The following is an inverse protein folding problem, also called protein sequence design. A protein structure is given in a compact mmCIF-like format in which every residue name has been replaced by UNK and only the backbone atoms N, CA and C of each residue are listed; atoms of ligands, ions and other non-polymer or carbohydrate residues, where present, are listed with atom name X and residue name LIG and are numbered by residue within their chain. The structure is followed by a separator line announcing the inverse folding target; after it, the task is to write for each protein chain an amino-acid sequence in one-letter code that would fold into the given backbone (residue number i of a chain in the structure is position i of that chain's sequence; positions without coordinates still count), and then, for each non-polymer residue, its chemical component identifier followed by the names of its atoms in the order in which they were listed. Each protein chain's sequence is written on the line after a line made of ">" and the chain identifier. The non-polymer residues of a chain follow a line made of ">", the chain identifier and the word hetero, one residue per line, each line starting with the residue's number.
data_IF_021411770516
#
_entry.id   IF_021411770516
#
_cell.length_a   1.000
_cell.length_b   1.000
_cell.length_c   1.000
_cell.angle_alpha   90.00
_cell.angle_beta   90.00
_cell.angle_gamma   90.00
#
_symmetry.space_group_name_H-M   'P 1'
#
loop_
_entity.id
_entity.type
_entity.pdbx_description
1 polymer ?
#
# COMPACT_ATOMS: atom_id res chain seq x y z
N UNK A 1 -33.98 16.13 8.26
CA UNK A 1 -32.85 15.67 8.17
C UNK A 1 -31.76 16.32 9.44
N UNK A 2 -32.02 17.64 8.93
CA UNK A 2 -31.35 18.96 10.08
C UNK A 2 -31.34 18.40 11.42
N UNK A 3 -32.69 18.26 11.82
CA UNK A 3 -32.40 18.53 12.79
C UNK A 3 -31.88 16.99 13.76
N UNK A 4 -32.29 15.59 12.69
CA UNK A 4 -31.54 14.52 13.22
C UNK A 4 -29.79 14.83 13.56
N UNK A 5 -29.48 15.75 12.27
CA UNK A 5 -27.54 15.48 12.39
C UNK A 5 -27.56 16.54 13.21
N UNK A 6 -27.83 17.72 13.63
CA UNK A 6 -27.93 18.33 14.80
C UNK A 6 -27.70 17.65 16.40
N UNK A 7 -28.88 16.70 16.44
CA UNK A 7 -29.27 15.55 17.51
C UNK A 7 -27.91 14.64 17.53
N UNK A 8 -27.31 13.97 16.57
CA UNK A 8 -26.22 13.28 16.29
C UNK A 8 -25.17 13.68 17.07
N UNK A 9 -24.93 15.32 16.31
CA UNK A 9 -23.76 15.78 16.97
C UNK A 9 -24.14 16.62 18.39
N UNK A 10 -24.96 16.81 19.10
CA UNK A 10 -24.90 16.73 20.64
C UNK A 10 -24.70 15.68 21.22
N UNK A 11 -25.26 14.50 20.70
CA UNK A 11 -24.75 12.98 20.76
C UNK A 11 -23.27 12.76 20.80
N UNK A 12 -22.51 12.97 19.91
CA UNK A 12 -20.67 12.61 19.34
C UNK A 12 -20.38 13.61 20.81
N UNK A 13 -20.91 14.94 20.73
CA UNK A 13 -20.10 15.97 21.68
C UNK A 13 -20.33 15.86 23.28
N UNK A 14 -21.27 15.04 23.55
CA UNK A 14 -21.42 14.61 24.85
C UNK A 14 -20.98 12.58 25.21
N UNK A 15 -20.14 12.64 24.18
CA UNK A 15 -19.93 10.75 24.31
C UNK A 15 -19.58 10.40 25.30
N UNK A 16 -18.91 11.25 26.54
CA UNK A 16 -18.42 10.61 27.84
C UNK A 16 -19.46 9.96 28.45
N UNK A 17 -20.57 9.55 28.73
CA UNK A 17 -21.66 8.80 28.81
C UNK A 17 -21.60 7.51 28.98
N UNK A 18 -20.98 6.67 27.80
CA UNK A 18 -20.47 5.75 27.40
C UNK A 18 -19.48 5.27 28.32
N UNK A 19 -18.50 6.45 29.26
CA UNK A 19 -17.79 5.51 30.09
C UNK A 19 -18.17 5.28 31.19
N UNK A 20 -19.30 5.79 31.45
CA UNK A 20 -19.94 5.51 32.75
C UNK A 20 -20.92 4.34 33.01
N UNK A 21 -21.75 3.70 33.91
CA UNK A 21 -22.69 2.89 34.45
C UNK A 21 -23.98 2.94 32.84
N UNK A 22 -23.92 3.70 32.94
CA UNK A 22 -25.12 4.36 31.36
C UNK A 22 -24.98 3.53 30.21
N UNK A 23 -23.51 3.24 29.93
CA UNK A 23 -23.24 2.70 28.87
C UNK A 23 -24.42 1.43 28.12
N UNK A 24 -24.58 0.52 28.89
CA UNK A 24 -25.73 -0.53 28.10
C UNK A 24 -26.98 0.30 28.01
N UNK A 25 -27.20 1.75 28.79
CA UNK A 25 -28.54 2.38 28.42
C UNK A 25 -28.07 2.95 27.23
N UNK A 26 -26.84 3.57 26.91
CA UNK A 26 -27.27 4.54 25.75
C UNK A 26 -26.68 3.18 24.56
N UNK A 27 -26.33 1.99 24.40
CA UNK A 27 -26.55 0.72 23.58
C UNK A 27 -27.91 0.70 23.16
N UNK A 28 -28.78 0.07 24.30
CA UNK A 28 -30.03 -0.16 24.27
C UNK A 28 -31.06 0.89 23.31
N UNK A 29 -30.92 2.23 24.03
CA UNK A 29 -31.47 3.04 23.24
C UNK A 29 -30.93 3.56 21.88
N UNK A 30 -29.62 3.97 21.60
CA UNK A 30 -28.85 4.75 20.46
C UNK A 30 -28.34 3.57 19.65
N UNK A 31 -28.31 2.78 20.14
CA UNK A 31 -27.77 2.01 18.81
C UNK A 31 -28.71 1.21 17.48
N UNK A 32 -29.65 0.66 18.25
CA UNK A 32 -31.15 0.73 17.60
C UNK A 32 -31.54 1.62 16.57
N UNK A 33 -31.35 3.14 16.86
CA UNK A 33 -31.55 4.13 16.18
C UNK A 33 -30.26 4.39 15.64
N UNK A 34 -29.46 4.60 15.46
CA UNK A 34 -28.47 4.28 14.66
C UNK A 34 -28.53 3.57 13.61
N UNK A 35 -28.78 2.04 13.40
CA UNK A 35 -28.76 1.08 12.79
C UNK A 35 -29.92 1.78 11.74
N UNK A 36 -31.01 2.03 12.07
CA UNK A 36 -32.13 2.13 11.73
C UNK A 36 -32.22 3.84 10.76
N UNK A 37 -31.18 4.47 11.21
CA UNK A 37 -30.62 5.69 10.46
C UNK A 37 -29.83 5.04 8.98
N UNK A 38 -29.13 4.32 9.21
CA UNK A 38 -27.85 4.20 8.39
C UNK A 38 -28.22 3.02 7.53
N UNK A 39 -29.35 2.69 7.42
CA UNK A 39 -30.09 1.29 6.79
C UNK A 39 -31.26 1.39 6.23
N UNK A 40 -32.47 2.18 6.44
CA UNK A 40 -33.58 2.23 6.48
C UNK A 40 -34.22 3.87 6.10
N UNK A 41 -33.22 5.10 7.36
CA UNK A 41 -33.81 6.44 6.70
C UNK A 41 -33.08 7.38 5.66
N UNK A 42 -31.95 6.79 5.69
CA UNK A 42 -30.82 7.58 5.03
C UNK A 42 -30.55 7.08 3.83
N UNK A 43 -30.11 7.09 2.77
CA UNK A 43 -29.42 6.63 1.51
C UNK A 43 -27.69 7.31 1.17
N UNK A 44 -26.61 6.29 0.89
CA UNK A 44 -25.44 6.54 0.56
C UNK A 44 -25.47 7.68 -0.70
N UNK A 45 -25.26 9.00 -0.54
CA UNK A 45 -24.94 10.08 -1.20
C UNK A 45 -23.64 10.61 -1.18
N UNK A 46 -23.29 11.74 -1.54
CA UNK A 46 -22.21 12.11 -2.18
C UNK A 46 -21.40 13.08 -0.74
N UNK A 47 -20.67 13.49 -0.76
CA UNK A 47 -19.82 13.72 0.53
C UNK A 47 -20.69 15.25 1.46
N UNK A 48 -21.42 15.93 0.60
CA UNK A 48 -21.65 17.09 1.15
C UNK A 48 -23.11 17.66 1.32
N UNK A 49 -23.55 15.98 0.99
CA UNK A 49 -25.22 15.98 1.58
C UNK A 49 -25.32 16.31 3.13
N UNK A 50 -26.62 16.98 3.95
CA UNK A 50 -26.90 16.71 5.35
C UNK A 50 -26.79 15.25 5.60
N UNK A 51 -27.55 14.33 4.66
CA UNK A 51 -27.66 12.65 4.79
C UNK A 51 -26.26 11.90 5.33
N UNK A 52 -25.30 12.31 3.77
CA UNK A 52 -23.73 11.88 4.24
C UNK A 52 -23.36 12.79 5.36
N UNK A 53 -23.41 14.04 5.84
CA UNK A 53 -23.24 14.09 7.17
C UNK A 53 -23.24 13.65 8.06
N UNK A 54 -24.80 13.32 8.35
CA UNK A 54 -25.25 12.15 9.58
C UNK A 54 -25.07 10.87 9.65
N UNK A 55 -24.63 10.03 8.37
CA UNK A 55 -24.24 9.44 8.18
C UNK A 55 -22.82 9.25 9.31
N UNK A 56 -22.07 9.58 8.63
CA UNK A 56 -20.64 9.86 9.04
C UNK A 56 -20.63 10.32 10.11
N UNK A 57 -21.43 11.15 10.99
CA UNK A 57 -21.13 11.48 12.35
C UNK A 57 -21.47 10.11 13.24
N UNK A 58 -22.66 9.39 12.73
CA UNK A 58 -22.96 8.15 13.65
C UNK A 58 -21.94 7.01 13.63
N UNK A 59 -21.22 7.14 12.50
CA UNK A 59 -20.21 6.16 12.59
C UNK A 59 -19.25 6.54 13.02
N UNK A 60 -19.03 7.73 13.34
CA UNK A 60 -17.78 8.23 13.97
C UNK A 60 -18.14 8.01 15.60
N UNK A 61 -19.02 8.16 16.03
CA UNK A 61 -19.56 7.91 17.45
C UNK A 61 -19.33 6.28 17.34
N UNK A 62 -20.12 5.22 16.67
CA UNK A 62 -19.61 3.96 16.94
C UNK A 62 -18.35 3.52 17.04
N UNK A 63 -17.27 4.40 16.12
CA UNK A 63 -16.01 4.25 15.74
C UNK A 63 -15.52 4.46 17.63
N UNK A 64 -15.86 5.41 18.35
CA UNK A 64 -15.33 6.05 19.56
C UNK A 64 -16.18 5.23 20.82
N UNK A 65 -17.10 3.63 20.18
CA UNK A 65 -17.42 3.03 21.81
C UNK A 65 -16.46 2.56 22.43
N UNK A 66 -16.33 2.43 23.94
CA UNK A 66 -15.62 1.62 24.57
C UNK A 66 -15.52 0.47 24.73
N UNK A 67 -14.73 -1.05 23.95
CA UNK A 67 -14.64 -2.25 24.06
C UNK A 67 -14.48 -2.76 25.39
N UNK A 68 -15.87 -2.91 25.77
CA UNK A 68 -16.23 -3.55 27.29
C UNK A 68 -16.82 -4.83 27.20
N UNK A 69 -17.36 -5.81 28.49
CA UNK A 69 -17.79 -6.69 28.57
C UNK A 69 -19.68 -6.47 28.19
N UNK A 70 -19.35 -4.68 28.57
CA UNK A 70 -21.12 -4.31 27.76
C UNK A 70 -21.73 -4.23 26.98
N UNK A 71 -20.32 -3.96 25.86
CA UNK A 71 -20.76 -3.84 24.44
C UNK A 71 -21.19 -5.26 23.69
N UNK A 72 -20.18 -6.17 24.45
CA UNK A 72 -20.26 -7.97 23.94
C UNK A 72 -21.93 -8.45 23.14
N UNK A 73 -22.92 -8.23 23.87
CA UNK A 73 -24.15 -8.42 23.06
C UNK A 73 -24.54 -7.79 21.87
N UNK A 74 -24.05 -6.68 21.66
CA UNK A 74 -24.32 -5.98 20.10
C UNK A 74 -23.07 -5.95 19.19
N UNK A 75 -22.19 -6.81 19.30
CA UNK A 75 -20.88 -6.88 18.81
C UNK A 75 -21.47 -7.79 17.37
N UNK A 76 -22.13 -8.80 17.43
CA UNK A 76 -22.19 -9.25 16.31
C UNK A 76 -23.39 -7.67 14.94
N UNK A 77 -24.22 -7.62 16.11
CA UNK A 77 -25.01 -6.93 15.44
C UNK A 77 -24.04 -4.98 14.81
N UNK A 78 -23.27 -5.00 15.50
CA UNK A 78 -22.05 -3.68 15.12
C UNK A 78 -21.76 -4.04 14.35
N UNK A 79 -20.50 -5.41 14.04
CA UNK A 79 -19.85 -5.70 12.86
C UNK A 79 -20.97 -5.89 11.63
N UNK A 80 -21.97 -6.43 11.38
CA UNK A 80 -23.20 -6.54 10.19
C UNK A 80 -23.40 -5.28 9.73
N UNK A 81 -23.94 -3.94 10.69
CA UNK A 81 -24.37 -2.85 10.64
C UNK A 81 -22.80 -2.47 9.25
N UNK A 82 -22.00 -2.39 10.56
CA UNK A 82 -20.45 -1.64 9.53
C UNK A 82 -20.05 -2.84 8.62
N UNK A 83 -20.18 -3.88 8.00
CA UNK A 83 -19.73 -4.55 7.04
C UNK A 83 -21.04 -4.01 5.66
N UNK A 84 -22.45 -4.02 6.34
CA UNK A 84 -23.13 -3.12 5.65
C UNK A 84 -22.95 -2.30 4.71
N UNK A 85 -22.70 -1.30 5.77
CA UNK A 85 -21.84 0.54 5.13
C UNK A 85 -20.40 0.33 4.47
N UNK A 86 -19.79 -0.48 5.02
CA UNK A 86 -18.62 -0.86 4.15
C UNK A 86 -18.78 -1.01 2.56
N UNK A 87 -20.38 -2.09 2.05
CA UNK A 87 -20.22 -2.49 1.32
C UNK A 87 -21.20 -1.23 0.08
N UNK A 88 -22.00 -0.73 0.85
CA UNK A 88 -23.13 0.21 0.10
C UNK A 88 -22.42 1.46 0.19
N UNK A 89 -22.19 2.04 1.08
CA UNK A 89 -21.83 3.40 1.20
C UNK A 89 -20.66 3.83 0.78
N UNK A 90 -20.23 5.62 0.62
CA UNK A 90 -19.48 6.37 -0.30
C UNK A 90 -17.87 5.73 0.49
N UNK A 91 -16.94 5.98 0.11
CA UNK A 91 -15.35 6.01 0.31
C UNK A 91 -15.43 6.51 2.09
N UNK A 92 -15.65 7.61 2.05
CA UNK A 92 -15.52 8.56 3.73
C UNK A 92 -16.22 7.53 4.70
N UNK A 93 -17.37 7.19 4.75
CA UNK A 93 -18.17 6.32 5.59
C UNK A 93 -17.45 5.19 5.54
N UNK A 94 -16.93 4.45 4.40
CA UNK A 94 -16.22 3.12 4.54
C UNK A 94 -15.13 2.92 5.14
N UNK A 95 -14.28 4.12 4.78
CA UNK A 95 -13.03 4.16 5.76
C UNK A 95 -13.26 4.14 7.41
N UNK A 96 -14.48 4.96 8.12
CA UNK A 96 -14.04 4.37 9.48
C UNK A 96 -15.15 3.27 9.68
N UNK A 97 -15.91 2.74 8.47
CA UNK A 97 -16.50 1.73 8.85
C UNK A 97 -15.61 0.20 8.87
N UNK A 98 -14.52 0.55 8.13
CA UNK A 98 -12.90 -0.89 8.23
C UNK A 98 -12.36 -0.68 9.50
N UNK A 99 -12.54 0.78 9.83
CA UNK A 99 -11.87 0.90 11.19
C UNK A 99 -12.68 -0.04 12.56
N UNK A 100 -13.80 0.18 12.11
CA UNK A 100 -14.57 0.24 13.23
C UNK A 100 -14.72 -2.10 13.04
N UNK A 101 -14.97 -2.40 11.92
CA UNK A 101 -14.94 -3.90 11.88
C UNK A 101 -13.45 -4.56 12.34
N UNK A 102 -12.23 -3.84 12.15
CA UNK A 102 -10.87 -4.27 12.54
C UNK A 102 -10.94 -4.11 13.80
N UNK A 103 -11.29 -2.93 14.51
CA UNK A 103 -11.41 -2.73 16.35
C UNK A 103 -12.19 -4.09 16.69
N UNK A 104 -13.56 -4.72 16.34
CA UNK A 104 -14.42 -5.34 16.87
C UNK A 104 -13.87 -7.21 16.35
N UNK A 105 -12.76 -7.30 15.37
CA UNK A 105 -12.30 -8.15 15.28
C UNK A 105 -11.05 -8.62 15.70
N UNK A 106 -10.32 -7.35 16.20
CA UNK A 106 -9.47 -7.27 17.16
C UNK A 106 -9.83 -8.02 18.83
N UNK A 107 -10.97 -7.39 18.98
CA UNK A 107 -10.98 -6.92 20.57
C UNK A 107 -12.13 -8.14 21.04
N UNK A 108 -12.86 -8.79 19.60
CA UNK A 108 -13.84 -10.07 20.48
C UNK A 108 -13.71 -11.16 19.13
N UNK A 109 -12.96 -11.72 19.28
CA UNK A 109 -12.39 -12.92 18.53
C UNK A 109 -13.02 -13.86 18.39
N UNK A 110 -12.81 -14.46 19.93
CA UNK A 110 -14.05 -15.69 19.48
C UNK A 110 -15.60 -15.57 19.43
N UNK A 111 -15.45 -14.22 19.80
CA UNK A 111 -17.54 -14.21 18.96
C UNK A 111 -17.75 -14.39 18.02
N UNK A 112 -17.08 -13.78 17.05
CA UNK A 112 -17.12 -12.96 15.62
C UNK A 112 -16.61 -14.03 14.42
N UNK A 113 -16.02 -15.45 14.52
CA UNK A 113 -16.09 -16.42 13.37
C UNK A 113 -16.75 -16.49 12.70
N UNK A 114 -17.85 -16.37 12.62
CA UNK A 114 -19.03 -17.31 11.76
C UNK A 114 -18.97 -15.54 10.82
N UNK A 115 -18.58 -14.22 10.96
CA UNK A 115 -18.50 -12.91 10.44
C UNK A 115 -17.37 -12.39 9.31
N UNK A 116 -16.45 -13.95 9.77
CA UNK A 116 -14.74 -13.36 8.67
C UNK A 116 -14.91 -13.55 7.47
N UNK A 117 -15.41 -15.34 6.89
CA UNK A 117 -16.00 -15.38 5.29
C UNK A 117 -16.42 -14.18 4.82
N UNK A 118 -17.70 -13.25 4.98
CA UNK A 118 -17.83 -12.27 4.22
C UNK A 118 -17.02 -11.15 4.25
N UNK A 119 -16.15 -10.78 5.50
CA UNK A 119 -15.77 -10.05 5.15
C UNK A 119 -14.34 -10.12 4.17
N UNK A 120 -14.10 -11.54 3.95
CA UNK A 120 -13.32 -12.35 3.06
C UNK A 120 -13.05 -12.15 1.72
N UNK A 121 -14.89 -12.23 1.15
CA UNK A 121 -15.64 -12.24 0.33
C UNK A 121 -15.44 -10.83 -0.29
N UNK A 122 -15.73 -10.11 0.32
CA UNK A 122 -15.71 -8.60 0.54
C UNK A 122 -14.04 -8.61 0.33
N UNK A 123 -12.84 -8.69 0.37
CA UNK A 123 -11.69 -7.93 0.28
C UNK A 123 -11.39 -9.11 -1.77
N UNK A 124 -11.83 -9.77 -1.59
CA UNK A 124 -11.70 -10.86 -2.79
C UNK A 124 -12.20 -10.21 -3.91
N UNK A 125 -13.49 -9.22 -3.93
CA UNK A 125 -14.08 -8.30 -4.55
C UNK A 125 -13.94 -7.13 -4.99
N UNK A 126 -13.08 -6.58 -3.77
CA UNK A 126 -12.55 -5.85 -4.24
C UNK A 126 -11.26 -5.30 -4.81
N UNK A 127 -10.38 -6.56 -4.40
CA UNK A 127 -9.36 -7.01 -5.51
C UNK A 127 -10.10 -7.02 -7.07
N UNK A 128 -10.76 -8.49 -7.42
CA UNK A 128 -11.39 -8.38 -8.49
C UNK A 128 -11.87 -7.15 -9.32
N UNK A 129 -12.43 -6.10 -8.56
CA UNK A 129 -13.07 -4.62 -9.04
C UNK A 129 -12.15 -3.95 -9.32
N UNK A 130 -10.64 -3.77 -9.13
CA UNK A 130 -9.54 -2.91 -9.06
C UNK A 130 -9.16 -2.54 -10.18
N UNK A 131 -8.81 -3.43 -11.30
CA UNK A 131 -8.58 -2.63 -12.44
C UNK A 131 -9.95 -2.29 -13.05
N UNK A 132 -11.26 -2.56 -12.64
CA UNK A 132 -12.37 -1.64 -13.52
C UNK A 132 -12.21 0.01 -12.50
N UNK A 133 -12.36 -0.22 -11.51
CA UNK A 133 -11.65 1.01 -10.45
C UNK A 133 -10.93 2.28 -11.24
N UNK A 134 -9.54 1.61 -11.64
CA UNK A 134 -8.28 2.22 -12.36
C UNK A 134 -9.08 2.96 -13.39
N UNK A 135 -9.83 2.00 -14.10
CA UNK A 135 -10.42 2.66 -15.84
C UNK A 135 -11.39 3.66 -15.24
N UNK A 136 -12.01 3.58 -14.45
CA UNK A 136 -12.65 4.46 -13.69
C UNK A 136 -12.54 5.87 -13.41
N UNK A 137 -11.06 5.60 -12.58
CA UNK A 137 -10.38 7.30 -12.00
C UNK A 137 -9.57 7.65 -13.58
N UNK A 138 -9.16 6.58 -14.05
CA UNK A 138 -8.23 7.71 -14.95
C UNK A 138 -8.77 7.33 -16.70
N UNK A 139 -9.81 6.70 -17.24
CA UNK A 139 -10.18 6.88 -18.71
C UNK A 139 -11.34 6.98 -18.43
N UNK A 140 -12.10 7.21 -17.37
CA UNK A 140 -13.84 8.41 -17.46
C UNK A 140 -13.00 9.89 -17.58
N UNK A 141 -11.93 9.75 -17.42
CA UNK A 141 -10.96 11.42 -17.66
C UNK A 141 -10.96 12.09 -18.54
N UNK A 142 -10.49 10.74 -19.76
CA UNK A 142 -9.75 11.07 -21.13
C UNK A 142 -11.01 11.05 -22.15
N UNK A 143 -12.27 10.92 -22.09
CA UNK A 143 -13.01 10.65 -23.30
C UNK A 143 -14.10 12.33 -22.21
N UNK A 144 -14.39 13.04 -23.67
CA UNK A 144 -14.96 14.42 -23.75
C UNK A 144 -16.45 14.16 -22.14
N UNK A 145 -15.92 15.43 -21.48
CA UNK A 145 -17.38 16.16 -21.04
C UNK A 145 -18.29 16.67 -21.39
N UNK A 146 -18.34 15.65 -22.80
CA UNK A 146 -20.36 15.88 -23.49
C UNK A 146 -20.44 14.58 -24.48
N UNK A 147 -20.39 14.00 -24.14
CA UNK A 147 -21.67 12.66 -24.08
C UNK A 147 -22.09 11.90 -23.34
N UNK A 148 -21.91 11.35 -22.03
CA UNK A 148 -22.39 10.23 -21.50
C UNK A 148 -23.82 10.62 -20.35
N UNK A 149 -24.40 11.78 -21.24
CA UNK A 149 -25.95 12.13 -20.57
C UNK A 149 -26.97 11.50 -21.09
N UNK A 150 -27.00 10.57 -22.54
CA UNK A 150 -27.77 10.61 -22.93
C UNK A 150 -28.21 9.06 -23.01
N UNK A 151 -28.10 8.27 -22.01
CA UNK A 151 -28.64 6.63 -22.03
C UNK A 151 -29.48 6.43 -20.82
N UNK A 152 -29.72 7.48 -19.97
CA UNK A 152 -30.77 6.73 -18.59
C UNK A 152 -31.40 7.92 -18.56
N UNK A 153 -32.51 8.33 -19.25
CA UNK A 153 -33.66 9.29 -18.88
C UNK A 153 -35.10 8.76 -19.46
N UNK A 154 -35.59 7.61 -19.00
CA UNK A 154 -37.39 7.93 -19.15
C UNK A 154 -37.80 8.94 -19.30
N UNK A 155 -38.22 9.45 -20.34
CA UNK A 155 -39.54 10.55 -20.57
C UNK A 155 -40.60 10.93 -19.28
N UNK A 156 -40.36 12.35 -19.06
CA UNK A 156 -41.69 13.11 -18.83
C UNK A 156 -41.00 14.46 -19.57
N UNK A 157 -42.45 15.34 -19.90
CA UNK A 157 -41.63 16.93 -20.59
C UNK A 157 -42.40 17.48 -19.63
N UNK A 158 -42.40 19.03 -19.16
CA UNK A 158 -42.36 20.57 -20.25
C UNK A 158 -41.67 21.37 -19.50
N UNK A 159 -41.50 22.46 -20.42
CA UNK A 159 -40.85 23.63 -19.79
C UNK A 159 -39.43 24.60 -20.17
N UNK A 160 -39.48 25.25 -20.67
CA UNK A 160 -38.36 26.42 -20.91
C UNK A 160 -38.38 27.32 -20.36
N UNK A 161 -37.55 27.60 -18.71
CA UNK A 161 -36.36 28.34 -18.46
C UNK A 161 -35.39 28.31 -18.13
N UNK A 162 -34.54 29.24 -18.43
CA UNK A 162 -32.90 29.74 -18.24
C UNK A 162 -32.87 29.85 -16.57
N UNK A 163 -31.56 29.55 -16.17
CA UNK A 163 -31.32 29.63 -14.78
C UNK A 163 -29.91 29.11 -14.66
N UNK A 164 -29.02 29.26 -13.94
CA UNK A 164 -27.70 29.37 -14.24
C UNK A 164 -26.49 27.89 -14.20
N UNK A 165 -25.72 27.60 -14.44
CA UNK A 165 -24.75 26.63 -14.02
C UNK A 165 -24.90 25.71 -12.92
N UNK A 166 -25.55 24.57 -12.93
CA UNK A 166 -26.13 23.44 -12.26
C UNK A 166 -24.63 23.20 -11.84
N UNK A 167 -24.13 22.26 -10.65
CA UNK A 167 -23.11 21.81 -10.22
C UNK A 167 -23.05 20.35 -10.76
N UNK A 168 -22.19 20.10 -11.66
CA UNK A 168 -21.62 18.76 -11.77
C UNK A 168 -21.98 17.74 -11.01
N UNK A 169 -22.99 17.01 -11.15
CA UNK A 169 -23.14 15.87 -9.76
C UNK A 169 -22.01 14.75 -9.78
N UNK A 170 -21.49 15.27 -8.28
CA UNK A 170 -20.09 14.39 -7.43
C UNK A 170 -20.84 12.96 -7.76
N UNK A 171 -20.27 12.35 -8.58
CA UNK A 171 -20.53 10.86 -9.01
C UNK A 171 -20.21 10.05 -7.64
N UNK A 172 -20.78 8.78 -6.75
CA UNK A 172 -20.98 8.66 -5.90
C UNK A 172 -19.63 7.91 -5.87
N UNK A 173 -18.40 7.93 -5.51
CA UNK A 173 -17.41 7.06 -4.66
C UNK A 173 -17.09 6.21 -3.92
N UNK A 174 -17.90 5.04 -4.26
CA UNK A 174 -18.33 3.73 -3.49
C UNK A 174 -17.31 3.40 -3.07
N UNK A 175 -17.61 2.75 -1.61
CA UNK A 175 -16.23 2.18 -0.41
C UNK A 175 -15.31 0.54 -1.43
N UNK A 176 -16.37 -0.01 -2.37
CA UNK A 176 -16.00 -0.95 -2.83
C UNK A 176 -15.17 -0.52 -4.45
N UNK A 177 -14.96 0.57 -4.22
CA UNK A 177 -14.21 1.28 -5.76
C UNK A 177 -13.14 2.29 -5.24
N UNK A 178 -12.75 1.90 -3.83
CA UNK A 178 -11.70 2.77 -3.21
C UNK A 178 -10.31 2.14 -3.07
N UNK A 179 -9.35 2.89 -3.59
CA UNK A 179 -7.75 2.50 -3.60
C UNK A 179 -7.69 2.61 -1.80
N UNK A 180 -8.18 3.61 -1.14
CA UNK A 180 -7.73 3.43 0.39
C UNK A 180 -8.70 2.24 1.13
N UNK A 181 -9.77 2.12 1.30
CA UNK A 181 -10.20 0.87 1.18
C UNK A 181 -9.03 -0.57 0.96
N UNK A 182 -8.52 -0.71 0.20
CA UNK A 182 -8.21 -1.59 -0.51
C UNK A 182 -6.30 -1.24 0.88
N UNK A 183 -5.92 -0.21 0.58
CA UNK A 183 -4.87 -0.19 1.45
C UNK A 183 -5.19 -0.44 3.28
N UNK A 184 -5.81 -0.48 3.84
CA UNK A 184 -6.58 -1.07 4.87
C UNK A 184 -6.44 -2.58 4.83
N UNK A 185 -7.38 -3.21 4.05
CA UNK A 185 -7.41 -4.56 4.01
C UNK A 185 -6.65 -6.01 3.97
N UNK A 186 -4.98 -5.04 3.48
CA UNK A 186 -4.08 -6.39 3.89
C UNK A 186 -3.87 -6.45 5.97
N UNK A 187 -3.61 -5.47 6.55
CA UNK A 187 -3.47 -5.61 7.82
C UNK A 187 -4.43 -6.35 8.57
N UNK A 188 -5.95 -6.39 8.06
CA UNK A 188 -6.86 -6.75 8.73
C UNK A 188 -6.80 -8.07 8.40
N UNK A 189 -6.52 -8.93 6.86
CA UNK A 189 -6.62 -9.90 6.60
C UNK A 189 -5.30 -10.95 7.21
N UNK A 190 -3.93 -10.11 7.11
CA UNK A 190 -2.78 -10.80 8.30
C UNK A 190 -3.52 -11.51 9.54
N UNK A 191 -4.25 -10.24 10.10
CA UNK A 191 -4.34 -10.19 11.47
C UNK A 191 -5.76 -11.99 11.50
N UNK A 192 -6.23 -11.77 10.80
CA UNK A 192 -7.44 -12.85 10.55
C UNK A 192 -6.72 -14.37 10.58
N UNK A 193 -5.64 -14.29 9.37
CA UNK A 193 -4.97 -15.32 9.24
C UNK A 193 -3.80 -15.76 10.38
N UNK A 194 -3.34 -15.01 10.68
CA UNK A 194 -2.42 -15.21 12.92
C UNK A 194 -4.30 -15.84 13.82
N UNK A 195 -4.99 -15.23 13.42
CA UNK A 195 -5.66 -15.65 14.42
C UNK A 195 -6.63 -17.14 14.51
N UNK A 196 -7.25 -17.12 12.84
CA UNK A 196 -7.81 -18.42 12.45
C UNK A 196 -7.63 -18.91 11.05
N UNK A 197 -6.03 -19.50 11.37
CA UNK A 197 -5.04 -20.30 10.40
C UNK A 197 -6.17 -20.90 9.59
N UNK A 198 -7.49 -21.90 9.68
CA UNK A 198 -7.92 -22.69 8.83
C UNK A 198 -8.61 -22.00 7.80
N UNK A 199 -8.71 -20.58 7.93
CA UNK A 199 -9.59 -20.08 6.34
C UNK A 199 -8.28 -19.81 5.87
N UNK A 200 -6.76 -19.69 5.84
CA UNK A 200 -5.60 -19.59 5.12
C UNK A 200 -6.09 -20.62 3.59
N UNK A 201 -5.72 -21.83 4.04
CA UNK A 201 -5.88 -22.67 3.34
C UNK A 201 -6.88 -22.70 1.61
N UNK A 202 -8.33 -22.09 2.22
CA UNK A 202 -9.63 -21.82 1.50
C UNK A 202 -9.29 -20.49 0.70
N UNK A 203 -8.52 -19.64 1.69
CA UNK A 203 -8.86 -18.21 0.92
C UNK A 203 -7.23 -17.73 0.14
N UNK A 204 -6.43 -18.09 0.24
CA UNK A 204 -4.66 -17.76 0.57
C UNK A 204 -4.96 -18.48 -1.30
N UNK A 205 -5.07 -19.35 -2.06
CA UNK A 205 -4.98 -19.90 -3.12
C UNK A 205 -5.97 -19.12 -4.29
N UNK A 206 -7.07 -18.26 -3.93
CA UNK A 206 -8.12 -17.16 -5.08
C UNK A 206 -7.35 -15.79 -4.73
N UNK A 207 -6.60 -15.56 -3.49
CA UNK A 207 -6.48 -14.07 -3.12
C UNK A 207 -5.13 -14.03 -3.59
N UNK A 208 -3.62 -14.89 -3.99
CA UNK A 208 -2.67 -14.44 -4.66
C UNK A 208 -2.95 -14.39 -5.90
N UNK A 209 -3.61 -15.02 -6.92
CA UNK A 209 -3.70 -14.45 -8.30
C UNK A 209 -4.09 -13.07 -8.64
N UNK A 210 -5.33 -12.85 -7.23
CA UNK A 210 -5.73 -11.08 -7.65
C UNK A 210 -4.79 -10.03 -7.25
N UNK A 211 -4.40 -10.86 -6.06
CA UNK A 211 -3.18 -9.80 -5.61
C UNK A 211 -2.19 -9.47 -6.67
N UNK A 212 -1.31 -10.63 -7.63
CA UNK A 212 -0.88 -10.16 -8.07
C UNK A 212 -1.16 -9.72 -9.84
N UNK A 213 -2.32 -10.16 -10.41
CA UNK A 213 -2.97 -9.12 -10.99
C UNK A 213 -3.43 -7.74 -10.34
N UNK A 214 -3.46 -7.42 -9.29
CA UNK A 214 -3.61 -6.11 -8.83
C UNK A 214 -2.49 -4.99 -8.53
N UNK A 215 -1.53 -5.29 -8.75
CA UNK A 215 0.46 -5.05 -8.83
C UNK A 215 0.63 -4.99 -9.92
N UNK A 216 0.47 -5.72 -10.91
CA UNK A 216 0.98 -5.63 -12.31
C UNK A 216 0.16 -4.62 -13.00
N UNK A 217 -0.90 -3.97 -13.06
CA UNK A 217 -1.55 -2.99 -13.28
C UNK A 217 -0.77 -1.60 -13.08
N UNK A 218 -0.36 -1.13 -14.68
CA UNK A 218 0.49 0.00 -14.55
C UNK A 218 0.23 1.43 -14.39
N UNK A 219 -0.50 1.64 -14.20
CA UNK A 219 -1.78 2.81 -13.86
C UNK A 219 -1.70 3.85 -15.67
N UNK A 220 -2.31 4.95 -15.58
CA UNK A 220 -1.89 5.81 -16.54
C UNK A 220 -0.38 6.23 -16.49
N UNK A 221 0.29 6.63 -17.92
CA UNK A 221 1.78 7.13 -18.11
C UNK A 221 1.51 8.39 -17.56
N UNK A 222 0.32 9.23 -18.27
CA UNK A 222 0.25 10.87 -18.03
C UNK A 222 -0.87 10.68 -17.21
N UNK A 223 -0.55 11.39 -15.95
CA UNK A 223 -1.63 11.98 -14.58
C UNK A 223 -1.71 13.47 -15.01
N UNK A 224 -2.73 13.44 -14.82
CA UNK A 224 -3.38 14.98 -14.70
C UNK A 224 -3.51 15.61 -13.69
N UNK A 225 -2.93 16.61 -13.18
CA UNK A 225 -2.12 17.48 -12.02
C UNK A 225 -3.83 17.41 -11.13
N UNK A 226 -4.71 17.19 -11.67
CA UNK A 226 -6.23 16.75 -10.76
C UNK A 226 -6.48 15.57 -9.67
N UNK A 227 -5.87 14.78 -10.65
CA UNK A 227 -5.73 13.11 -10.64
C UNK A 227 -4.62 12.69 -9.83
N UNK A 228 -3.17 13.55 -9.69
CA UNK A 228 -2.48 12.96 -8.69
C UNK A 228 -2.61 12.43 -7.62
N UNK A 229 -3.73 12.57 -6.45
CA UNK A 229 -4.06 12.24 -5.37
C UNK A 229 -4.69 10.67 -5.38
N UNK A 230 -5.41 10.60 -6.44
CA UNK A 230 -5.71 9.64 -6.98
C UNK A 230 -4.69 7.92 -7.09
N UNK A 231 -3.83 8.77 -8.24
CA UNK A 231 -2.34 8.01 -8.47
C UNK A 231 -1.71 7.95 -7.47
N UNK A 232 -1.17 8.49 -6.44
CA UNK A 232 -0.51 7.81 -5.05
C UNK A 232 -1.61 7.52 -4.59
N UNK A 233 -2.49 7.19 -4.08
CA UNK A 233 -3.41 6.52 -3.77
C UNK A 233 -3.31 4.88 -4.24
N UNK A 234 -3.80 4.65 -5.64
CA UNK A 234 -3.68 3.57 -6.74
C UNK A 234 -2.42 3.17 -6.25
N UNK A 235 -0.97 3.93 -6.08
CA UNK A 235 0.24 3.33 -5.86
C UNK A 235 0.84 2.80 -4.55
N UNK A 236 -0.06 3.28 -3.29
CA UNK A 236 -0.47 3.30 -1.63
C UNK A 236 -0.81 1.65 -1.94
N UNK A 237 -2.13 1.48 -2.65
CA UNK A 237 -2.91 0.23 -2.67
C UNK A 237 -1.88 -0.76 -3.35
N UNK A 238 -1.37 -0.60 -4.38
CA UNK A 238 -0.47 -1.67 -4.94
C UNK A 238 0.69 -1.83 -4.18
N UNK A 239 1.27 -0.89 -3.74
CA UNK A 239 2.57 -1.35 -2.46
C UNK A 239 1.82 -2.16 -1.41
N UNK A 240 0.70 -1.66 -0.53
CA UNK A 240 0.53 -2.55 0.30
C UNK A 240 0.04 -4.02 0.07
N UNK A 241 -0.28 -3.80 -0.94
CA UNK A 241 -0.65 -5.54 -1.72
C UNK A 241 0.52 -6.38 -2.02
N UNK A 242 1.61 -5.80 -2.63
CA UNK A 242 3.57 -5.73 -2.46
C UNK A 242 3.47 -6.85 -0.96
N UNK A 243 3.31 -5.87 -0.19
CA UNK A 243 3.50 -6.08 1.19
C UNK A 243 2.75 -7.20 1.93
N UNK A 244 1.43 -7.29 1.51
CA UNK A 244 1.02 -8.49 1.59
C UNK A 244 1.23 -9.70 1.21
N UNK A 245 1.63 -9.97 -0.14
CA UNK A 245 2.23 -11.30 -0.33
C UNK A 245 3.52 -11.18 -0.18
N UNK A 246 4.13 -10.43 0.17
CA UNK A 246 5.79 -10.87 1.21
C UNK A 246 5.07 -11.05 2.41
N UNK A 247 4.43 -10.68 3.30
CA UNK A 247 3.84 -11.73 4.07
C UNK A 247 3.65 -12.85 4.20
N UNK A 248 3.23 -13.48 2.87
CA UNK A 248 2.54 -14.57 2.42
C UNK A 248 3.71 -15.62 1.83
N UNK A 249 4.69 -15.53 1.37
CA UNK A 249 5.96 -15.27 0.99
C UNK A 249 6.50 -16.87 1.71
N UNK A 250 6.77 -16.31 2.81
CA UNK A 250 7.66 -17.18 3.81
C UNK A 250 6.48 -18.75 3.93
N UNK A 251 5.28 -18.23 4.25
CA UNK A 251 4.53 -20.00 4.37
C UNK A 251 3.71 -20.26 3.61
N UNK A 252 3.30 -19.50 2.11
CA UNK A 252 2.60 -20.22 1.43
C UNK A 252 3.09 -19.94 -0.21
N UNK A 253 4.62 -20.50 0.22
CA UNK A 253 5.71 -20.33 -1.38
C UNK A 253 4.98 -21.18 -2.70
N UNK A 254 4.51 -22.28 -2.57
CA UNK A 254 4.19 -23.13 -3.83
C UNK A 254 2.76 -22.52 -4.38
N UNK A 255 1.69 -21.44 -3.22
CA UNK A 255 0.63 -20.72 -4.16
C UNK A 255 1.45 -19.54 -5.01
N UNK A 256 3.00 -19.26 -4.76
CA UNK A 256 2.96 -18.02 -5.17
C UNK A 256 4.13 -18.35 -6.29
N UNK A 257 5.01 -19.28 -6.02
CA UNK A 257 6.27 -20.06 -7.36
C UNK A 257 5.46 -19.49 -9.02
N UNK A 258 4.05 -20.01 -9.39
CA UNK A 258 3.14 -19.64 -10.41
C UNK A 258 3.35 -18.27 -10.98
N UNK A 259 3.46 -17.48 -9.86
CA UNK A 259 3.74 -15.90 -10.13
C UNK A 259 4.99 -14.95 -9.98
N UNK A 260 5.86 -15.57 -9.71
CA UNK A 260 6.89 -15.38 -9.12
C UNK A 260 7.61 -14.17 -10.06
N UNK A 261 7.85 -15.07 -11.43
CA UNK A 261 8.13 -13.52 -12.15
C UNK A 261 7.51 -12.38 -12.62
N UNK A 262 5.74 -12.72 -12.33
CA UNK A 262 4.96 -11.74 -12.69
C UNK A 262 5.27 -10.07 -11.42
N UNK A 263 5.34 -11.31 -10.04
CA UNK A 263 5.54 -10.18 -9.02
C UNK A 263 6.57 -9.33 -8.58
N UNK A 264 7.66 -9.90 -9.66
CA UNK A 264 9.22 -9.11 -9.40
C UNK A 264 9.07 -8.01 -10.91
N UNK A 265 8.80 -8.04 -11.48
CA UNK A 265 8.53 -7.38 -12.66
C UNK A 265 7.42 -6.27 -12.23
N UNK A 266 6.59 -6.78 -11.33
CA UNK A 266 5.44 -5.70 -10.82
C UNK A 266 6.37 -4.85 -10.15
N UNK A 267 7.05 -5.45 -8.98
CA UNK A 267 7.96 -4.84 -8.09
C UNK A 267 8.49 -3.78 -8.38
N UNK A 268 9.56 -4.04 -9.80
CA UNK A 268 10.47 -3.44 -10.46
C UNK A 268 9.96 -1.69 -11.17
N UNK A 269 8.23 -2.69 -11.66
CA UNK A 269 7.72 -1.40 -12.43
C UNK A 269 7.11 -0.43 -11.45
N UNK A 270 6.94 -0.77 -10.06
CA UNK A 270 6.62 0.02 -9.16
C UNK A 270 7.09 0.71 -8.36
N UNK A 271 8.40 0.99 -8.41
CA UNK A 271 9.80 1.30 -8.07
C UNK A 271 9.88 2.70 -9.23
N UNK A 272 9.85 2.35 -10.71
CA UNK A 272 9.64 3.39 -11.39
C UNK A 272 9.12 4.05 -11.52
N UNK A 273 7.82 3.66 -10.98
CA UNK A 273 6.42 4.26 -11.43
C UNK A 273 6.07 5.02 -9.68
N UNK A 274 6.99 4.89 -9.15
CA UNK A 274 6.38 5.55 -7.38
C UNK A 274 6.61 6.83 -7.35
N UNK A 275 5.48 7.61 -7.01
CA UNK A 275 6.10 9.13 -6.40
C UNK A 275 6.98 9.16 -5.96
N UNK A 276 7.23 10.49 -5.71
CA UNK A 276 8.18 11.08 -4.31
C UNK A 276 7.56 11.20 -2.77
N UNK A 277 6.76 9.83 -2.77
CA UNK A 277 6.54 9.64 -1.48
C UNK A 277 7.42 9.18 -0.58
N UNK A 278 7.74 9.35 0.72
CA UNK A 278 8.91 8.65 1.13
C UNK A 278 8.27 7.87 1.64
N UNK A 279 7.42 7.33 2.31
CA UNK A 279 6.13 6.37 3.36
C UNK A 279 6.25 5.38 2.26
N UNK A 280 5.85 5.45 0.73
CA UNK A 280 4.88 4.39 0.06
C UNK A 280 6.54 3.84 -0.30
N UNK A 281 7.91 4.58 -1.02
CA UNK A 281 8.84 4.16 -1.39
C UNK A 281 9.84 3.57 -0.46
N UNK A 282 9.69 3.68 0.80
CA UNK A 282 10.02 3.07 2.20
C UNK A 282 9.43 1.59 2.06
N UNK A 283 8.30 1.64 1.97
CA UNK A 283 7.19 0.58 2.68
C UNK A 283 7.84 -0.63 0.60
N UNK A 284 7.95 -0.27 -0.15
CA UNK A 284 8.11 -1.02 -1.51
C UNK A 284 9.75 -1.82 -1.36
N UNK A 285 10.52 -0.61 -0.83
CA UNK A 285 11.48 -0.90 -0.39
C UNK A 285 11.64 -2.38 0.45
N UNK A 286 11.51 -1.85 1.60
CA UNK A 286 10.90 -3.31 2.42
C UNK A 286 10.66 -4.68 1.92
N UNK A 287 9.66 -4.33 1.31
CA UNK A 287 8.97 -5.32 0.52
C UNK A 287 9.96 -6.20 -0.40
N UNK A 288 10.77 -5.65 -1.48
CA UNK A 288 11.93 -5.58 -1.91
C UNK A 288 12.68 -6.34 -1.36
N UNK A 289 13.12 -5.80 0.04
CA UNK A 289 13.75 -6.57 0.99
C UNK A 289 13.81 -8.32 1.08
N UNK A 290 12.61 -7.90 1.39
CA UNK A 290 11.56 -8.66 1.96
C UNK A 290 11.50 -10.59 0.62
N UNK A 291 11.26 -10.28 -0.69
CA UNK A 291 11.75 -11.19 -1.69
C UNK A 291 13.11 -11.39 -1.72
N UNK A 292 13.81 -10.50 -1.15
CA UNK A 292 15.35 -10.71 -1.57
C UNK A 292 15.91 -11.89 -0.25
N UNK A 293 15.01 -11.73 0.12
CA UNK A 293 15.34 -12.76 1.50
C UNK A 293 14.94 -14.18 1.51
N UNK A 294 14.27 -14.39 0.36
CA UNK A 294 13.44 -15.89 0.21
C UNK A 294 13.90 -16.15 -1.37
N UNK A 295 13.47 -17.82 -1.34
CA UNK A 295 13.92 -18.22 -3.11
C UNK A 295 13.75 -17.36 -4.18
N UNK A 296 12.68 -16.25 -4.22
CA UNK A 296 12.06 -15.74 -5.39
C UNK A 296 12.84 -14.06 -5.48
N UNK A 297 14.20 -14.15 -5.22
CA UNK A 297 15.20 -13.17 -5.99
C UNK A 297 15.47 -13.06 -6.75
N UNK A 298 15.26 -14.73 -7.94
CA UNK A 298 16.20 -15.14 -8.72
C UNK A 298 15.00 -14.17 -9.63
N UNK A 299 14.04 -14.30 -9.62
CA UNK A 299 13.13 -12.97 -10.65
C UNK A 299 13.58 -11.79 -10.87
N UNK A 300 14.76 -10.97 -9.58
CA UNK A 300 15.04 -9.61 -9.83
C UNK A 300 16.07 -9.46 -10.92
N UNK A 301 16.94 -10.96 -11.40
CA UNK A 301 18.32 -10.69 -11.99
C UNK A 301 18.29 -10.37 -12.94
N UNK A 302 17.03 -10.58 -13.67
CA UNK A 302 16.97 -10.17 -15.10
C UNK A 302 16.80 -8.36 -15.20
N UNK A 303 16.47 -7.82 -14.18
CA UNK A 303 15.97 -6.63 -13.78
C UNK A 303 16.76 -5.90 -13.24
N UNK A 304 18.02 -6.22 -13.22
CA UNK A 304 19.21 -5.87 -12.55
C UNK A 304 19.36 -4.30 -13.02
N UNK A 305 19.72 -4.17 -14.00
CA UNK A 305 19.99 -2.86 -14.89
C UNK A 305 19.13 -1.73 -14.04
N UNK A 306 18.04 -1.97 -14.39
CA UNK A 306 16.87 -1.41 -13.90
C UNK A 306 16.71 -0.88 -11.96
N UNK A 307 17.54 -1.74 -11.48
CA UNK A 307 17.58 -1.93 -9.97
C UNK A 307 19.24 -0.82 -9.49
N UNK A 308 20.25 -1.56 -10.51
CA UNK A 308 21.48 -0.25 -10.40
C UNK A 308 21.14 0.73 -10.62
N UNK A 309 20.20 1.59 -11.20
CA UNK A 309 20.15 2.92 -11.25
C UNK A 309 19.44 3.43 -9.87
N UNK A 310 20.00 4.56 -9.18
CA UNK A 310 19.82 5.05 -7.96
C UNK A 310 18.34 5.99 -8.03
N UNK A 311 18.40 6.66 -8.89
CA UNK A 311 16.78 6.95 -9.37
C UNK A 311 15.72 6.48 -9.31
N UNK A 312 16.29 4.70 -9.67
CA UNK A 312 15.39 4.06 -9.40
C UNK A 312 14.57 3.42 -8.12
N UNK A 313 15.24 3.25 -7.26
CA UNK A 313 15.11 2.62 -5.93
C UNK A 313 14.88 4.42 -4.94
N UNK A 314 14.93 5.21 -4.85
CA UNK A 314 15.34 6.00 -4.19
C UNK A 314 14.33 7.16 -4.84
N UNK A 315 14.11 7.66 -6.16
CA UNK A 315 13.27 8.47 -6.48
C UNK A 315 13.56 9.91 -6.76
N UNK A 316 13.12 10.50 -7.54
CA UNK A 316 14.01 11.74 -7.62
C UNK A 316 13.56 13.36 -6.93
N UNK A 317 13.03 13.00 -5.53
CA UNK A 317 12.40 13.95 -4.05
C UNK A 317 13.39 13.72 -3.30
N UNK A 318 13.86 15.28 -2.92
CA UNK A 318 15.17 15.56 -1.35
C UNK A 318 14.83 14.58 -1.03
N UNK A 319 13.52 14.83 -0.32
CA UNK A 319 12.92 13.87 1.10
C UNK A 319 13.26 12.59 1.01
N UNK A 320 12.85 12.27 -0.37
CA UNK A 320 13.34 10.59 -0.56
C UNK A 320 15.01 9.93 -0.26
N UNK A 321 15.46 11.44 -1.10
CA UNK A 321 17.08 10.90 -1.09
C UNK A 321 17.90 11.26 0.14
N UNK A 322 17.18 11.96 1.09
CA UNK A 322 17.79 11.68 2.82
C UNK A 322 17.86 10.46 3.26
N UNK A 323 16.39 10.48 2.81
CA UNK A 323 15.72 9.35 3.92
C UNK A 323 15.96 7.92 3.35
N UNK A 324 15.88 7.36 2.48
CA UNK A 324 15.89 6.19 2.08
C UNK A 324 17.08 5.59 1.21
N UNK A 325 18.27 6.25 1.14
CA UNK A 325 19.45 6.14 0.79
C UNK A 325 19.88 4.64 1.45
N UNK A 326 20.36 5.12 2.81
CA UNK A 326 20.77 3.94 3.77
C UNK A 326 20.26 2.32 2.86
N UNK A 327 18.84 2.21 2.81
CA UNK A 327 17.96 1.55 2.84
C UNK A 327 18.03 0.49 1.26
N UNK A 328 17.73 1.59 0.39
CA UNK A 328 18.51 1.17 -0.71
C UNK A 328 19.56 0.54 -1.23
N UNK A 329 20.90 0.99 -0.62
CA UNK A 329 21.79 0.56 -1.06
C UNK A 329 22.36 -1.01 -0.15
N UNK A 330 22.03 -0.96 0.89
CA UNK A 330 21.35 -2.08 2.01
C UNK A 330 20.81 -3.20 0.78
N UNK A 331 19.55 -2.88 0.69
CA UNK A 331 19.04 -3.65 -0.49
C UNK A 331 20.01 -4.20 -1.96
N UNK A 332 20.30 -2.97 -2.68
CA UNK A 332 21.20 -3.53 -3.38
C UNK A 332 22.28 -4.25 -3.14
N UNK A 333 23.27 -3.69 -2.08
CA UNK A 333 24.25 -4.72 -1.80
C UNK A 333 23.94 -5.85 -1.53
N UNK A 334 22.73 -6.33 -0.64
CA UNK A 334 22.45 -7.21 -0.93
C UNK A 334 21.59 -8.20 -2.22
N UNK A 335 21.01 -7.66 -3.21
CA UNK A 335 20.61 -8.20 -4.14
C UNK A 335 21.79 -8.37 -5.43
N UNK A 336 23.15 -7.64 -5.15
CA UNK A 336 24.51 -7.72 -5.89
C UNK A 336 24.82 -9.15 -5.18
N UNK A 337 25.16 -9.48 -3.96
CA UNK A 337 25.76 -10.09 -3.14
C UNK A 337 25.59 -11.65 -4.07
N UNK A 338 24.09 -11.91 -4.06
CA UNK A 338 23.40 -12.95 -4.21
C UNK A 338 23.59 -13.63 -6.00
N UNK A 339 23.62 -12.78 -6.95
CA UNK A 339 24.47 -12.32 -8.55
C UNK A 339 25.21 -11.95 -9.02
N UNK A 340 26.20 -11.93 -8.55
CA UNK A 340 27.66 -11.59 -8.26
C UNK A 340 28.61 -12.50 -9.33
N UNK A 341 27.91 -14.25 -9.31
CA UNK A 341 28.61 -14.96 -10.16
C UNK A 341 28.21 -14.77 -11.87
N UNK A 342 26.68 -13.86 -11.69
CA UNK A 342 25.70 -14.26 -12.86
C UNK A 342 26.28 -12.69 -13.98
N UNK A 343 26.76 -11.48 -13.60
CA UNK A 343 26.94 -10.34 -13.70
C UNK A 343 28.69 -10.39 -14.57
N UNK A 344 27.85 -9.84 -15.95
CA UNK A 344 29.38 -9.51 -16.53
C UNK A 344 30.21 -8.40 -15.96
N UNK A 345 31.29 -8.88 -16.42
CA UNK A 345 32.60 -7.84 -15.91
C UNK A 345 32.25 -5.83 -16.04
N UNK A 346 31.10 -5.52 -17.15
CA UNK A 346 30.78 -3.92 -17.03
C UNK A 346 29.72 -3.76 -16.11
N UNK A 347 28.77 -4.37 -15.69
CA UNK A 347 28.13 -4.74 -14.96
C UNK A 347 29.03 -4.67 -13.03
N UNK A 348 29.73 -5.23 -12.89
CA UNK A 348 30.58 -5.44 -11.87
C UNK A 348 31.85 -4.65 -12.08
N UNK A 349 31.71 -3.36 -12.89
CA UNK A 349 32.68 -2.45 -12.72
C UNK A 349 31.92 -1.02 -12.62
N UNK A 350 30.83 -0.95 -12.77
CA UNK A 350 29.75 -0.26 -12.82
C UNK A 350 29.37 -0.11 -11.16
N UNK A 351 29.63 -1.19 -10.67
CA UNK A 351 28.84 -2.10 -9.20
C UNK A 351 30.21 -1.22 -8.02
N UNK A 352 31.21 -1.53 -8.36
CA UNK A 352 32.37 -1.35 -7.70
C UNK A 352 32.69 0.24 -7.66
N UNK A 353 32.28 0.80 -9.22
CA UNK A 353 32.18 2.48 -8.63
C UNK A 353 31.24 3.30 -7.86
N UNK A 354 30.21 2.47 -7.90
CA UNK A 354 29.10 2.83 -7.41
C UNK A 354 29.45 2.88 -6.07
N UNK A 355 30.00 1.75 -5.24
CA UNK A 355 30.12 1.47 -3.99
C UNK A 355 31.44 2.10 -3.27
N UNK A 356 32.22 2.26 -3.84
CA UNK A 356 33.44 3.16 -3.69
C UNK A 356 33.04 4.59 -2.98
N UNK A 357 32.53 5.20 -3.79
CA UNK A 357 31.72 6.56 -3.44
C UNK A 357 31.05 6.46 -2.21
N UNK A 358 30.05 5.29 -2.26
CA UNK A 358 29.41 5.42 -1.05
C UNK A 358 30.30 5.04 0.45
N UNK A 359 31.41 4.39 0.63
CA UNK A 359 32.02 3.80 1.03
C UNK A 359 32.71 5.18 2.08
N UNK A 360 32.79 6.29 0.66
CA UNK A 360 34.06 7.47 1.51
C UNK A 360 32.69 8.23 1.83
N UNK A 361 31.07 8.37 1.27
CA UNK A 361 30.24 9.21 1.37
C UNK A 361 29.99 9.30 3.29
N UNK A 362 30.61 10.29 3.90
CA UNK A 362 29.96 10.49 5.49
C UNK A 362 28.70 10.84 5.20
N UNK A 363 27.56 10.97 4.51
CA UNK A 363 26.38 11.08 4.74
C UNK A 363 25.57 9.79 5.10
N UNK A 364 26.19 8.56 4.92
CA UNK A 364 25.86 7.22 5.64
C UNK A 364 26.52 7.14 7.15
N UNK A 365 25.24 6.33 7.55
CA UNK A 365 25.96 5.43 8.85
C UNK A 365 27.21 4.82 8.17
N UNK A 366 27.80 4.63 9.61
CA UNK A 366 29.05 3.85 9.61
C UNK A 366 28.95 2.16 9.12
N UNK A 367 27.53 1.60 9.55
CA UNK A 367 27.13 0.53 9.61
C UNK A 367 26.82 0.67 7.42
N UNK A 368 26.28 1.16 6.88
CA UNK A 368 25.93 0.84 5.59
C UNK A 368 27.42 1.00 4.57
N UNK A 369 28.42 2.42 5.53
CA UNK A 369 29.84 2.08 4.45
C UNK A 369 30.59 1.12 4.79
N UNK A 370 30.50 0.32 5.73
CA UNK A 370 30.93 -0.92 6.09
C UNK A 370 29.91 -2.52 4.98
N UNK A 371 28.87 -1.91 5.13
CA UNK A 371 28.63 -2.62 4.04
C UNK A 371 28.89 -3.18 2.84
N UNK A 372 28.77 -1.57 2.39
CA UNK A 372 29.56 -1.08 0.90
C UNK A 372 31.05 -1.38 0.77
N UNK A 373 31.81 -1.97 1.82
CA UNK A 373 33.23 -1.92 1.74
C UNK A 373 33.32 -3.62 1.50
N UNK A 374 32.20 -4.18 2.78
CA UNK A 374 32.09 -5.91 2.65
C UNK A 374 32.11 -6.57 1.12
N UNK A 375 30.58 -5.87 0.76
CA UNK A 375 30.75 -5.99 -1.10
C UNK A 375 31.50 -6.29 -1.85
N UNK A 376 32.65 -5.03 -2.10
CA UNK A 376 33.66 -4.74 -2.57
C UNK A 376 34.32 -5.92 -2.69
N UNK A 377 34.91 -5.95 -1.27
CA UNK A 377 35.51 -7.30 -1.24
C UNK A 377 35.09 -8.70 -1.17
N UNK A 378 34.06 -8.89 -1.46
CA UNK A 378 33.34 -10.17 -2.02
C UNK A 378 33.02 -10.23 -3.69
N UNK A 379 33.27 -8.87 -4.03
CA UNK A 379 33.58 -9.00 -5.30
C UNK A 379 34.94 -9.18 -6.17
N UNK A 380 35.72 -9.05 -5.44
CA UNK A 380 37.45 -9.70 -5.86
C UNK A 380 37.38 -10.78 -6.36
N UNK A 381 37.19 -11.81 -5.49
CA UNK A 381 37.13 -12.72 -6.42
C UNK A 381 36.27 -13.39 -7.70
N UNK A 382 35.30 -12.55 -8.38
CA UNK A 382 34.02 -12.19 -9.03
C UNK A 382 34.90 -11.91 -10.43
N UNK A 383 35.90 -10.39 -10.02
CA UNK A 383 36.19 -10.33 -10.89
C UNK A 383 36.98 -10.30 -11.52
N UNK A 384 38.07 -10.93 -10.32
CA UNK A 384 39.38 -11.51 -10.85
C UNK A 384 39.26 -12.97 -11.65
N UNK A 385 38.05 -13.45 -11.22
CA UNK A 385 38.10 -14.86 -12.19
C UNK A 385 37.62 -14.70 -13.44
N UNK A 386 37.70 -13.09 -14.44
CA UNK A 386 37.01 -13.09 -15.56
C UNK A 386 37.75 -12.29 -16.37
N UNK A 387 39.41 -12.53 -15.91
CA UNK A 387 40.72 -12.51 -16.48
C UNK A 387 40.94 -13.75 -17.98
N UNK A 388 40.71 -12.86 -19.03
CA UNK A 388 40.66 -14.08 -20.47
C UNK A 388 41.21 -13.38 -21.41
N UNK A 389 41.14 -12.41 -21.36
CA UNK A 389 42.29 -11.53 -22.51
C UNK A 389 42.63 -10.21 -21.99
N UNK A 390 43.85 -9.62 -23.22
CA UNK A 390 44.61 -8.67 -22.66
C UNK A 390 43.29 -6.79 -21.95
N UNK A 391 42.48 -7.27 -22.85
CA UNK A 391 41.28 -6.26 -22.90
C UNK A 391 40.83 -5.71 -21.33
N UNK A 392 40.09 -7.76 -21.00
CA UNK A 392 39.05 -7.48 -19.57
C UNK A 392 40.10 -7.63 -18.47
N UNK A 393 41.48 -7.47 -19.00
CA UNK A 393 42.53 -7.97 -17.58
C UNK A 393 42.93 -6.18 -17.70
N UNK A 394 42.79 -5.45 -18.31
CA UNK A 394 43.39 -3.99 -18.26
C UNK A 394 41.60 -3.55 -17.36
N UNK A 395 40.49 -3.76 -17.61
CA UNK A 395 39.65 -3.42 -16.90
C UNK A 395 39.32 -3.73 -15.63
N UNK A 396 39.14 -5.36 -15.39
CA UNK A 396 39.33 -5.67 -14.36
C UNK A 396 40.39 -5.09 -13.25
N UNK A 397 41.84 -4.56 -13.83
CA UNK A 397 43.00 -4.30 -13.09
C UNK A 397 42.24 -2.66 -12.77
N UNK A 398 41.81 -2.02 -13.33
CA UNK A 398 41.14 -0.49 -13.41
C UNK A 398 40.24 -1.51 -12.16
N UNK A 399 39.22 -1.62 -12.34
CA UNK A 399 38.02 -1.88 -11.39
C UNK A 399 38.81 -2.01 -9.97
N UNK A 400 39.03 -3.27 -9.77
CA UNK A 400 40.29 -3.45 -8.56
C UNK A 400 41.06 -2.56 -7.98
N UNK A 401 41.74 -1.51 -8.52
CA UNK A 401 42.35 -0.51 -8.60
C UNK A 401 41.56 0.78 -7.45
N UNK A 402 40.37 0.70 -8.49
CA UNK A 402 39.17 1.59 -7.67
C UNK A 402 39.10 0.93 -5.94
N UNK A 403 38.46 -0.41 -6.02
CA UNK A 403 38.17 -0.85 -4.66
C UNK A 403 39.14 -0.15 -3.69
N UNK A 404 40.70 -0.75 -4.29
CA UNK A 404 42.12 -0.59 -3.29
C UNK A 404 42.21 0.77 -2.66
N UNK A 405 42.07 1.80 -3.93
CA UNK A 405 42.31 3.34 -3.74
C UNK A 405 41.07 3.68 -2.94
N UNK A 406 39.44 3.05 -2.57
CA UNK A 406 38.78 3.50 -2.28
C UNK A 406 39.18 3.05 -0.46
N UNK A 407 39.13 2.13 -0.13
CA UNK A 407 39.62 1.19 0.90
C UNK A 407 40.65 1.88 2.08
N UNK A 408 41.81 2.89 1.04
CA UNK A 408 42.99 3.31 1.13
C UNK A 408 42.20 4.90 1.82
N UNK A 409 42.22 5.42 1.06
CA UNK A 409 41.14 7.16 1.34
C UNK A 409 39.98 6.30 2.65
N UNK A 410 39.41 5.46 2.53
CA UNK A 410 38.50 5.41 3.99
C UNK A 410 38.96 5.48 5.37
N UNK A 411 40.37 5.01 5.08
CA UNK A 411 41.60 4.70 6.35
C UNK A 411 41.98 5.97 6.52
N UNK A 412 41.96 6.69 5.69
CA UNK A 412 42.86 7.78 5.61
C UNK A 412 41.82 9.26 5.98
N UNK A 413 40.50 9.11 5.84
CA UNK A 413 39.49 9.67 6.79
C UNK A 413 39.97 9.38 8.06
N UNK A 414 39.07 8.48 8.72
CA UNK A 414 39.37 8.17 9.73
C UNK A 414 40.39 7.89 10.97
N UNK A 415 41.68 8.46 9.91
CA UNK A 415 42.88 8.92 10.94
C UNK A 415 42.92 10.03 10.93
N UNK A 416 42.37 11.03 10.45
CA UNK A 416 42.02 12.63 10.48
C UNK A 416 40.41 12.68 11.54
N UNK A 417 39.89 11.80 11.58
CA UNK A 417 38.49 11.55 12.35
C UNK A 417 39.18 11.48 14.06
N UNK A 418 39.78 10.19 14.17
CA UNK A 418 40.47 9.70 15.48
C UNK A 418 41.38 11.03 15.91
N UNK A 419 42.38 11.56 15.42
CA UNK A 419 42.96 12.60 16.14
C UNK A 419 42.52 14.09 16.83
N UNK A 420 40.72 13.81 16.48
CA UNK A 420 40.33 14.65 17.37
C UNK A 420 39.47 14.13 18.36
#
# INVERSE_FOLDING_TARGET
>A
MQIGYELARQVRDNLEIVYTSEYINFLKCYFRVFSVVLTQQTKPQASDSLEHKLRNVILEITSRLPHSEVLRPFVHNMLKLAMHVLTTDNEDNGLISIRIIFKLLRNYKNTLERELQPFLDFVKQVYQNFGATVCYYFDSSSGNESEIAASHRTIVHFGPQSSPEAPIPRQLNLSTRSFKIVTECPLIVVFLFQVYDHYVQTNVPILIPLMATVISIPGPQHVSPKLKNHYVELKCAQVKTVSFLTYLLRSFADYIRPHEESISKSIVNLLISCPDSVIIRKELLVATKNVLATDFRRGFFQLIDNLLEERVLVGTGQACFETLRPLAYSILAELIHHVRLDLPLSQLSQVIYLFSRNTIDLSFPLSVQTTCARLMLNLVEPIFSRRVDPISTEEVRASLGLALDAFASKFGMLKHTISQ
#
